data_IF_599334399939
#
_entry.id   IF_599334399939
#
_cell.length_a   1.000
_cell.length_b   1.000
_cell.length_c   1.000
_cell.angle_alpha   90.00
_cell.angle_beta   90.00
_cell.angle_gamma   90.00
#
_symmetry.space_group_name_H-M   'P 1'
#
loop_
_entity.id
_entity.type
_entity.pdbx_description
1 polymer ?
#
# COMPACT_ATOMS: atom_id res chain seq x y z
N UNK A 1 -12.27 -37.42 28.25
CA UNK A 1 -12.31 -36.01 28.61
C UNK A 1 -10.59 -35.12 29.15
N UNK A 2 -9.85 -35.96 29.56
CA UNK A 2 -8.38 -36.16 29.62
C UNK A 2 -7.38 -35.99 28.41
N UNK A 3 -7.98 -36.96 27.61
CA UNK A 3 -7.16 -37.26 26.37
C UNK A 3 -7.26 -36.01 25.11
N UNK A 4 -8.27 -35.50 25.27
CA UNK A 4 -8.91 -34.76 24.79
C UNK A 4 -7.99 -32.97 24.59
N UNK A 5 -8.22 -32.53 26.02
CA UNK A 5 -7.30 -31.50 26.71
C UNK A 5 -6.11 -31.99 25.95
N UNK A 6 -5.00 -33.17 26.46
CA UNK A 6 -3.32 -32.92 25.92
C UNK A 6 -3.60 -32.89 24.30
N UNK A 7 -4.90 -33.20 23.28
CA UNK A 7 -4.72 -33.28 21.77
C UNK A 7 -4.82 -31.41 21.77
N UNK A 8 -5.66 -30.79 22.36
CA UNK A 8 -6.26 -29.22 22.18
C UNK A 8 -4.72 -28.88 22.47
N UNK A 9 -3.80 -28.60 24.12
CA UNK A 9 -2.69 -28.34 24.27
C UNK A 9 -1.14 -28.96 23.29
N UNK A 10 -1.50 -30.12 22.84
CA UNK A 10 -0.72 -30.42 21.49
C UNK A 10 -0.28 -29.64 20.49
N UNK A 11 -1.85 -29.26 19.99
CA UNK A 11 -2.71 -28.50 18.75
C UNK A 11 -1.62 -27.38 18.89
N UNK A 12 -2.09 -26.82 20.24
CA UNK A 12 -1.69 -25.35 20.22
C UNK A 12 -0.31 -25.11 20.30
N UNK A 13 0.79 -26.01 20.62
CA UNK A 13 2.10 -25.98 21.00
C UNK A 13 2.91 -26.52 19.84
N UNK A 14 1.98 -26.48 18.92
CA UNK A 14 2.93 -26.71 17.60
C UNK A 14 2.50 -25.82 16.49
N UNK A 15 2.44 -24.48 16.99
CA UNK A 15 2.41 -23.20 15.57
C UNK A 15 3.78 -22.54 16.13
N UNK A 16 4.76 -22.60 15.55
CA UNK A 16 6.12 -22.01 15.60
C UNK A 16 5.45 -20.48 15.46
N UNK A 17 6.17 -19.21 16.68
CA UNK A 17 5.88 -18.16 16.63
C UNK A 17 6.77 -17.08 15.95
N UNK A 18 7.08 -17.40 14.47
CA UNK A 18 7.50 -16.47 13.62
C UNK A 18 6.83 -16.84 12.47
N UNK A 19 5.53 -15.96 12.80
CA UNK A 19 4.89 -15.07 11.31
C UNK A 19 5.43 -13.93 11.49
N UNK A 20 6.38 -13.96 10.21
CA UNK A 20 6.92 -12.29 9.94
C UNK A 20 5.71 -12.10 8.97
N UNK A 21 4.46 -11.46 10.13
CA UNK A 21 3.55 -11.13 9.34
C UNK A 21 4.36 -9.65 8.96
N UNK A 22 3.90 -9.58 7.52
CA UNK A 22 3.76 -8.24 6.86
C UNK A 22 2.22 -7.52 7.11
N UNK A 23 2.89 -6.71 7.34
CA UNK A 23 1.63 -5.94 8.25
C UNK A 23 0.10 -6.17 7.46
N UNK A 24 -0.50 -6.22 9.06
CA UNK A 24 -2.21 -6.36 8.49
C UNK A 24 -2.06 -5.80 7.05
N UNK A 25 -3.33 -6.44 5.94
CA UNK A 25 -4.03 -5.71 4.90
C UNK A 25 -5.37 -5.52 5.43
N UNK A 26 -5.49 -4.38 5.63
CA UNK A 26 -7.25 -3.56 6.58
C UNK A 26 -8.06 -3.54 5.72
N UNK A 27 -7.28 -3.39 4.24
CA UNK A 27 -8.32 -3.40 3.54
C UNK A 27 -9.29 -4.07 2.89
N UNK A 28 -10.29 -4.74 3.99
CA UNK A 28 -11.45 -5.51 4.03
C UNK A 28 -12.87 -5.29 3.23
N UNK A 29 -13.10 -5.74 2.25
CA UNK A 29 -14.49 -5.26 1.20
C UNK A 29 -14.83 -6.93 1.15
N UNK A 30 -15.10 -7.73 1.59
CA UNK A 30 -15.03 -9.15 1.18
C UNK A 30 -16.72 -9.16 0.82
N UNK A 31 -17.68 -8.57 0.89
CA UNK A 31 -19.11 -8.97 0.55
C UNK A 31 -20.38 -8.06 0.64
N UNK A 32 -21.41 -7.72 0.07
CA UNK A 32 -22.24 -6.88 0.52
C UNK A 32 -22.62 -6.94 1.99
N UNK A 33 -22.33 -7.80 2.14
CA UNK A 33 -23.13 -8.68 3.31
C UNK A 33 -22.51 -8.19 4.72
N UNK A 34 -20.84 -8.02 4.44
CA UNK A 34 -20.00 -7.60 5.07
C UNK A 34 -20.63 -6.13 5.49
N UNK A 35 -20.30 -5.60 4.81
CA UNK A 35 -20.93 -4.14 4.83
C UNK A 35 -21.76 -3.91 5.13
N UNK A 36 -23.32 -4.36 5.25
CA UNK A 36 -23.93 -4.65 5.87
C UNK A 36 -24.16 -4.87 7.40
N UNK A 37 -23.32 -5.83 7.73
CA UNK A 37 -22.99 -6.86 9.11
C UNK A 37 -21.46 -6.90 9.32
N UNK A 38 -20.47 -6.62 9.90
CA UNK A 38 -19.35 -6.72 9.73
C UNK A 38 -19.34 -7.78 11.09
N UNK A 39 -20.11 -8.08 11.86
CA UNK A 39 -19.94 -9.09 13.00
C UNK A 39 -20.94 -10.34 12.23
N UNK A 40 -20.03 -11.31 11.50
CA UNK A 40 -20.48 -12.81 10.99
C UNK A 40 -19.95 -13.83 11.17
N UNK A 41 -19.30 -13.68 12.77
CA UNK A 41 -18.34 -15.17 13.31
C UNK A 41 -19.62 -16.14 13.58
N UNK A 42 -20.70 -15.52 13.70
CA UNK A 42 -22.02 -16.90 13.92
C UNK A 42 -22.89 -17.29 12.61
N UNK A 43 -22.59 -17.00 11.63
CA UNK A 43 -23.32 -16.85 10.50
C UNK A 43 -23.89 -18.55 10.56
N UNK A 44 -24.79 -18.46 9.95
CA UNK A 44 -25.79 -19.67 9.85
C UNK A 44 -25.97 -19.53 8.39
N UNK A 45 -25.88 -18.63 7.49
CA UNK A 45 -26.62 -18.50 6.30
C UNK A 45 -25.51 -18.71 5.13
N UNK A 46 -25.69 -18.66 4.01
CA UNK A 46 -24.71 -18.64 2.75
C UNK A 46 -23.50 -17.96 2.70
N UNK A 47 -23.59 -16.89 3.53
CA UNK A 47 -21.85 -16.11 4.01
C UNK A 47 -21.09 -16.54 4.76
N UNK A 48 -21.69 -17.55 5.24
CA UNK A 48 -20.78 -18.88 6.13
C UNK A 48 -19.48 -19.63 5.17
N UNK A 49 -19.62 -19.52 4.05
CA UNK A 49 -18.67 -20.00 3.32
C UNK A 49 -17.52 -18.89 3.39
N UNK A 50 -17.29 -18.16 3.46
CA UNK A 50 -15.96 -16.83 3.74
C UNK A 50 -16.10 -17.02 5.68
N UNK A 51 -17.35 -16.42 6.13
CA UNK A 51 -16.46 -16.17 8.04
C UNK A 51 -17.01 -17.21 8.73
N UNK A 52 -18.15 -18.05 8.14
CA UNK A 52 -18.09 -19.46 9.34
C UNK A 52 -18.69 -20.86 8.23
N UNK A 53 -18.09 -21.41 7.56
CA UNK A 53 -17.95 -22.57 6.97
C UNK A 53 -18.68 -24.06 7.97
N UNK A 54 -18.37 -23.95 9.14
CA UNK A 54 -19.16 -24.73 9.70
C UNK A 54 -20.86 -24.44 10.08
N UNK A 55 -20.89 -23.41 10.15
CA UNK A 55 -22.34 -22.80 9.96
C UNK A 55 -22.96 -23.17 9.13
N UNK A 56 -22.55 -23.64 7.85
CA UNK A 56 -23.70 -24.01 6.54
C UNK A 56 -24.11 -25.30 6.43
N UNK A 57 -23.97 -26.15 7.60
CA UNK A 57 -24.91 -27.56 7.66
C UNK A 57 -26.22 -26.96 8.18
N UNK A 58 -26.50 -26.11 8.45
CA UNK A 58 -27.59 -25.28 9.59
C UNK A 58 -28.62 -24.40 8.22
N UNK A 59 -27.80 -24.97 7.15
CA UNK A 59 -29.33 -24.86 5.55
C UNK A 59 -29.90 -25.64 4.83
N UNK A 60 -30.95 -25.39 4.61
CA UNK A 60 -31.83 -26.67 3.95
C UNK A 60 -31.07 -27.14 2.97
N UNK A 61 -31.45 -28.64 2.87
CA UNK A 61 -31.31 -29.55 1.60
C UNK A 61 -31.32 -28.83 0.61
N UNK A 62 -30.22 -28.49 -0.36
CA UNK A 62 -30.21 -28.37 -1.77
C UNK A 62 -29.41 -27.37 -2.18
N UNK A 63 -29.31 -26.73 -3.16
CA UNK A 63 -28.31 -25.78 -3.53
C UNK A 63 -28.69 -24.46 -3.45
N UNK A 64 -27.56 -23.55 -3.00
CA UNK A 64 -27.86 -21.97 -2.59
C UNK A 64 -26.51 -21.79 -3.10
N UNK A 65 -26.78 -20.12 -3.64
CA UNK A 65 -26.24 -19.60 -4.16
C UNK A 65 -26.26 -17.83 -4.20
N UNK A 66 -25.34 -17.47 -3.51
CA UNK A 66 -25.59 -15.71 -3.55
C UNK A 66 -24.33 -15.04 -4.98
N UNK A 67 -25.18 -14.28 -4.90
CA UNK A 67 -23.91 -13.44 -6.30
C UNK A 67 -24.35 -12.23 -5.58
N UNK A 68 -23.55 -11.01 -5.28
CA UNK A 68 -23.36 -9.68 -4.94
C UNK A 68 -22.16 -8.90 -5.51
N UNK A 69 -22.36 -7.81 -5.61
CA UNK A 69 -21.13 -6.47 -6.29
C UNK A 69 -21.38 -5.45 -5.35
N UNK A 70 -20.37 -4.87 -5.03
CA UNK A 70 -20.26 -3.43 -4.38
C UNK A 70 -19.51 -3.14 -5.43
N UNK A 71 -19.38 -1.30 -5.36
CA UNK A 71 -19.17 -0.09 -5.77
C UNK A 71 -18.29 0.62 -4.51
N UNK A 72 -17.04 0.67 -5.01
CA UNK A 72 -16.25 1.65 -3.37
C UNK A 72 -15.62 3.02 -4.29
N UNK A 73 -16.11 3.80 -3.44
CA UNK A 73 -16.14 5.35 -3.39
C UNK A 73 -15.34 5.83 -2.29
N UNK A 74 -14.10 6.41 -2.66
CA UNK A 74 -13.64 7.21 -1.55
C UNK A 74 -12.63 8.39 -1.06
N UNK A 75 -12.69 9.20 -0.93
CA UNK A 75 -11.44 10.48 -0.81
C UNK A 75 -10.83 10.30 0.26
N UNK A 76 -9.69 10.26 -0.05
CA UNK A 76 -8.47 9.74 1.18
C UNK A 76 -7.47 11.03 1.37
N UNK A 77 -7.63 11.62 2.23
CA UNK A 77 -7.20 13.06 2.58
C UNK A 77 -5.54 12.83 3.13
N UNK A 78 -4.66 12.69 3.15
CA UNK A 78 -3.49 12.58 3.98
C UNK A 78 -2.69 14.07 3.99
N UNK A 79 -2.38 14.44 5.64
CA UNK A 79 -2.15 15.96 5.78
C UNK A 79 -0.29 15.22 6.04
N UNK A 80 0.35 16.33 6.32
CA UNK A 80 1.48 16.46 6.69
C UNK A 80 1.85 17.39 7.87
N UNK A 81 2.84 16.72 8.67
CA UNK A 81 3.02 18.07 9.63
C UNK A 81 4.36 19.02 9.15
N UNK A 82 5.05 18.39 8.18
CA UNK A 82 6.48 18.49 7.66
C UNK A 82 6.23 19.97 7.43
N UNK A 83 6.79 21.22 8.47
CA UNK A 83 6.58 22.27 7.52
C UNK A 83 6.97 23.22 6.52
N UNK A 84 8.13 22.57 6.18
CA UNK A 84 9.25 22.83 4.73
C UNK A 84 8.57 22.41 3.72
N UNK A 85 7.35 22.01 3.75
CA UNK A 85 6.78 21.75 2.74
C UNK A 85 6.24 22.96 1.73
N UNK A 86 5.96 22.88 0.18
CA UNK A 86 5.00 23.41 -0.70
C UNK A 86 3.18 23.83 -0.24
N UNK A 87 3.10 22.28 -0.24
CA UNK A 87 1.58 21.74 0.09
C UNK A 87 1.69 20.61 1.50
N UNK A 88 0.76 20.95 2.21
CA UNK A 88 0.36 20.12 3.06
C UNK A 88 -0.65 18.72 3.37
N UNK A 89 -1.58 19.11 2.14
CA UNK A 89 -2.74 18.51 2.35
C UNK A 89 -2.34 17.40 0.77
N UNK A 90 -2.77 16.13 1.03
CA UNK A 90 -2.67 15.13 -0.54
C UNK A 90 -3.97 14.76 -1.22
N UNK A 91 -4.58 14.63 -1.89
CA UNK A 91 -6.13 13.90 -1.72
C UNK A 91 -5.48 12.76 -2.89
N UNK A 92 -6.35 11.79 -2.08
CA UNK A 92 -6.54 10.29 -3.15
C UNK A 92 -7.28 10.16 -3.30
N UNK A 93 -8.59 9.66 -4.43
CA UNK A 93 -9.22 9.25 -5.11
C UNK A 93 -9.24 8.08 -5.04
N UNK A 94 -10.09 7.01 -4.88
CA UNK A 94 -10.30 5.86 -4.61
C UNK A 94 -11.80 5.13 -5.10
N UNK A 95 -11.75 4.66 -6.43
CA UNK A 95 -12.69 4.26 -7.28
C UNK A 95 -12.36 2.74 -7.81
N UNK A 96 -13.52 1.57 -7.15
CA UNK A 96 -13.57 0.48 -7.83
C UNK A 96 -15.10 -0.10 -8.01
N UNK A 97 -15.61 0.64 -9.41
CA UNK A 97 -16.86 0.24 -9.71
C UNK A 97 -17.40 -0.97 -9.88
N UNK A 98 -16.95 -1.68 -9.77
CA UNK A 98 -17.20 -3.21 -9.50
C UNK A 98 -16.55 -4.31 -8.41
N UNK A 99 -17.24 -4.82 -7.54
CA UNK A 99 -16.38 -5.76 -6.61
C UNK A 99 -17.03 -6.45 -5.99
N UNK A 100 -16.77 -7.83 -7.05
CA UNK A 100 -17.91 -9.01 -7.20
C UNK A 100 -17.64 -10.05 -6.37
N UNK A 101 -18.46 -10.71 -5.27
CA UNK A 101 -18.87 -11.79 -4.56
C UNK A 101 -19.88 -12.75 -5.29
N UNK A 102 -19.16 -14.13 -5.28
CA UNK A 102 -19.69 -15.40 -5.54
C UNK A 102 -19.67 -16.43 -4.07
N UNK A 103 -20.77 -16.50 -3.91
CA UNK A 103 -20.82 -17.86 -3.25
C UNK A 103 -21.79 -19.23 -3.65
N UNK A 104 -21.51 -20.34 -3.18
CA UNK A 104 -21.77 -21.23 -3.46
C UNK A 104 -21.87 -22.55 -2.31
N UNK A 105 -23.60 -23.36 -2.09
CA UNK A 105 -22.93 -23.96 -1.42
C UNK A 105 -24.13 -24.93 -1.65
N UNK A 106 -23.73 -26.73 -1.88
CA UNK A 106 -24.28 -27.64 -2.06
C UNK A 106 -24.33 -28.21 -0.65
N UNK A 107 -25.76 -27.97 0.18
CA UNK A 107 -25.99 -28.67 1.48
C UNK A 107 -27.10 -30.10 1.47
N UNK A 108 -26.46 -31.20 2.07
CA UNK A 108 -27.19 -32.53 1.99
C UNK A 108 -27.03 -32.90 3.47
N UNK A 109 -28.43 -33.72 3.99
CA UNK A 109 -28.91 -33.99 5.45
C UNK A 109 -27.06 -33.15 6.20
N UNK A 110 -26.31 -34.01 6.70
CA UNK A 110 -25.45 -33.58 7.80
C UNK A 110 -24.29 -32.91 6.95
N UNK A 111 -23.86 -33.10 5.54
CA UNK A 111 -22.59 -32.83 4.79
C UNK A 111 -23.25 -31.23 4.07
N UNK A 112 -21.99 -30.20 4.03
CA UNK A 112 -22.50 -29.19 3.21
C UNK A 112 -21.29 -28.92 2.63
N UNK A 113 -20.87 -28.66 1.16
CA UNK A 113 -19.86 -28.05 0.19
C UNK A 113 -20.10 -26.80 -0.07
N UNK A 114 -19.19 -26.18 0.08
CA UNK A 114 -18.79 -24.48 -0.45
C UNK A 114 -18.27 -24.30 -1.41
N UNK A 115 -17.95 -23.12 -2.38
CA UNK A 115 -17.11 -22.61 -3.02
C UNK A 115 -17.57 -21.18 -2.84
N UNK A 116 -16.13 -19.96 -2.65
CA UNK A 116 -16.42 -18.81 -2.59
C UNK A 116 -15.25 -18.23 -3.56
N UNK A 117 -15.88 -17.00 -3.78
CA UNK A 117 -14.77 -16.24 -5.33
C UNK A 117 -15.23 -14.83 -4.64
N UNK A 118 -14.05 -14.26 -4.09
CA UNK A 118 -14.21 -12.79 -3.91
C UNK A 118 -13.15 -12.01 -3.70
N UNK A 119 -12.77 -10.95 -4.01
CA UNK A 119 -12.03 -10.15 -3.13
C UNK A 119 -12.11 -10.08 -1.79
N UNK A 120 -10.95 -10.51 -1.15
CA UNK A 120 -10.87 -10.72 0.71
C UNK A 120 -10.00 -9.26 0.73
N UNK A 121 -9.69 -8.49 -0.15
CA UNK A 121 -8.90 -7.72 0.48
C UNK A 121 -8.43 -6.87 -0.79
N UNK A 122 -8.28 -5.32 -0.74
CA UNK A 122 -7.74 -4.33 -1.32
C UNK A 122 -8.92 -3.08 -1.56
N UNK A 123 -9.04 -2.16 -2.64
CA UNK A 123 -10.10 -1.10 -2.76
C UNK A 123 -10.22 -0.75 -4.39
N UNK A 124 -9.54 -1.83 -5.03
CA UNK A 124 -9.24 -1.08 -6.45
C UNK A 124 -7.74 0.21 -6.48
N UNK A 125 -8.29 1.10 -7.05
CA UNK A 125 -6.86 2.49 -7.46
C UNK A 125 -7.25 3.29 -6.30
N UNK A 126 -6.09 4.04 -6.26
CA UNK A 126 -5.88 5.09 -5.24
C UNK A 126 -5.63 6.35 -6.09
N UNK A 127 -5.70 7.20 -6.27
CA UNK A 127 -4.89 7.92 -7.58
C UNK A 127 -4.86 9.42 -6.63
N UNK A 128 -3.70 9.44 -6.19
CA UNK A 128 -3.16 10.93 -5.51
C UNK A 128 -2.67 11.80 -7.03
N UNK A 129 -3.37 12.59 -7.32
CA UNK A 129 -2.33 13.61 -8.37
C UNK A 129 -1.41 14.42 -8.12
N UNK A 130 -1.56 15.04 -7.28
CA UNK A 130 -0.08 15.93 -6.38
C UNK A 130 0.57 14.33 -6.00
N UNK A 131 0.92 13.23 -5.92
CA UNK A 131 1.75 12.47 -5.23
C UNK A 131 1.58 12.28 -3.82
N UNK A 132 2.29 11.92 -3.13
CA UNK A 132 2.34 11.46 -1.55
C UNK A 132 3.10 12.09 -0.90
N UNK A 133 3.27 12.81 0.29
CA UNK A 133 3.77 13.33 1.01
C UNK A 133 5.39 13.13 1.22
N UNK A 134 5.52 11.94 1.02
CA UNK A 134 6.54 11.24 1.19
C UNK A 134 7.26 11.71 -0.26
N UNK A 135 7.01 12.03 -0.92
CA UNK A 135 7.46 12.34 -2.60
C UNK A 135 7.90 14.26 -2.60
N UNK A 136 7.26 14.56 -1.67
CA UNK A 136 8.00 16.24 -1.65
C UNK A 136 8.88 16.00 -0.46
N UNK A 137 8.62 15.72 0.60
CA UNK A 137 9.60 15.83 2.26
C UNK A 137 11.21 15.99 1.37
N UNK A 138 11.14 14.63 0.48
CA UNK A 138 12.66 14.58 -0.32
C UNK A 138 13.26 15.67 -0.58
N UNK A 139 12.30 16.39 -1.27
CA UNK A 139 12.35 17.55 -2.27
C UNK A 139 12.21 19.00 -1.22
N UNK A 140 11.92 18.96 -0.47
CA UNK A 140 11.14 19.75 0.25
C UNK A 140 12.63 20.40 1.56
N UNK A 141 13.51 19.56 1.61
CA UNK A 141 14.82 19.41 2.33
C UNK A 141 15.81 20.39 1.71
N UNK A 142 15.66 20.49 0.48
CA UNK A 142 17.01 20.99 -0.77
C UNK A 142 17.46 22.50 -0.50
N UNK A 143 16.23 23.21 -0.47
CA UNK A 143 16.34 25.17 0.08
C UNK A 143 17.66 24.65 1.10
N UNK A 144 17.21 23.98 2.03
CA UNK A 144 17.95 24.08 3.48
C UNK A 144 19.29 23.58 3.53
N UNK A 145 19.71 22.61 2.79
CA UNK A 145 20.99 22.04 2.24
C UNK A 145 21.74 22.86 1.25
N UNK A 146 21.13 23.49 0.45
CA UNK A 146 21.92 24.72 -0.21
C UNK A 146 22.32 26.16 0.11
N UNK A 147 21.39 26.25 0.92
CA UNK A 147 21.66 27.38 2.11
C UNK A 147 23.15 27.17 2.72
N UNK A 148 23.01 25.82 3.55
CA UNK A 148 23.83 25.20 4.87
C UNK A 148 25.38 24.62 3.80
N UNK A 149 25.16 25.18 2.56
CA UNK A 149 26.63 24.61 1.63
C UNK A 149 27.12 25.94 0.97
N UNK A 150 26.31 27.18 1.40
CA UNK A 150 26.90 28.51 0.60
C UNK A 150 26.08 29.06 -1.11
N UNK A 151 25.58 28.39 -1.50
CA UNK A 151 24.79 28.02 -2.78
C UNK A 151 23.62 28.47 -2.92
N UNK A 152 23.33 28.53 -1.86
CA UNK A 152 22.02 29.81 -1.59
C UNK A 152 21.87 30.89 -0.50
N UNK A 153 20.46 31.72 -0.43
CA UNK A 153 20.82 32.30 0.79
C UNK A 153 19.58 32.49 1.13
N UNK A 154 19.18 33.19 2.47
CA UNK A 154 17.79 33.05 3.17
C UNK A 154 16.70 33.85 1.92
N UNK A 155 16.51 34.63 1.16
CA UNK A 155 15.61 34.92 0.39
C UNK A 155 15.57 34.07 -0.34
N UNK A 156 15.67 33.17 -0.79
CA UNK A 156 16.08 32.16 -2.10
C UNK A 156 15.75 30.62 -1.66
N UNK A 157 14.82 30.39 -0.81
CA UNK A 157 14.54 29.22 -0.02
C UNK A 157 12.99 28.75 -1.14
N UNK A 158 13.48 28.76 -2.69
CA UNK A 158 12.14 28.26 -2.97
C UNK A 158 12.54 26.89 -3.93
N UNK A 159 11.68 25.91 -4.23
CA UNK A 159 11.57 25.09 -4.61
C UNK A 159 10.19 24.59 -5.48
N UNK A 160 10.22 23.54 -6.51
CA UNK A 160 9.41 23.13 -6.97
C UNK A 160 9.49 21.58 -7.72
N UNK A 161 8.07 20.93 -8.14
CA UNK A 161 8.61 19.36 -7.60
C UNK A 161 6.84 19.11 -8.92
N UNK A 162 6.88 18.33 -9.56
CA UNK A 162 5.76 17.96 -10.50
C UNK A 162 5.74 15.83 -9.64
N UNK A 163 4.59 16.07 -9.16
CA UNK A 163 4.47 14.16 -8.57
C UNK A 163 3.07 13.90 -8.52
N UNK A 164 3.10 12.30 -9.06
CA UNK A 164 2.04 11.91 -9.17
C UNK A 164 2.15 10.00 -8.45
N UNK A 165 0.91 9.65 -7.93
CA UNK A 165 1.31 8.48 -7.42
C UNK A 165 -0.48 7.50 -7.79
N UNK A 166 -0.76 6.47 -8.44
CA UNK A 166 -1.74 5.72 -8.67
C UNK A 166 -1.55 4.71 -8.06
N UNK A 167 -2.17 3.83 -7.12
CA UNK A 167 -1.84 2.74 -6.58
C UNK A 167 -3.26 1.64 -7.01
N UNK A 168 -2.74 0.40 -7.60
CA UNK A 168 -3.83 -0.30 -7.28
C UNK A 168 -3.78 -1.40 -6.69
N UNK A 169 -4.77 -2.12 -5.80
CA UNK A 169 -4.58 -3.27 -4.76
C UNK A 169 -5.87 -3.99 -4.83
N UNK A 170 -5.80 -5.16 -5.61
CA UNK A 170 -6.85 -5.92 -5.41
C UNK A 170 -6.03 -7.94 -4.85
N UNK A 171 -7.05 -8.26 -4.35
CA UNK A 171 -6.67 -9.54 -3.69
C UNK A 171 -7.67 -10.40 -3.92
N UNK A 172 -7.77 -11.52 -4.49
CA UNK A 172 -8.46 -12.48 -5.05
C UNK A 172 -8.69 -13.47 -4.04
N UNK A 173 -9.76 -13.87 -3.70
CA UNK A 173 -9.29 -15.36 -2.73
C UNK A 173 -10.92 -16.44 -3.29
N UNK A 174 -10.14 -17.68 -3.30
CA UNK A 174 -11.02 -18.74 -3.98
C UNK A 174 -10.98 -19.43 -2.69
N UNK A 175 -12.07 -20.28 -2.17
CA UNK A 175 -12.28 -20.80 -1.25
C UNK A 175 -12.93 -21.73 -0.85
N UNK A 176 -12.70 -22.68 -0.77
CA UNK A 176 -13.39 -24.18 -0.46
C UNK A 176 -13.52 -25.12 0.50
N UNK A 177 -14.42 -25.27 1.01
CA UNK A 177 -14.74 -25.73 2.43
C UNK A 177 -15.70 -27.34 2.20
N UNK A 178 -15.60 -28.04 3.33
CA UNK A 178 -16.23 -28.96 3.85
C UNK A 178 -16.73 -29.12 5.15
N UNK A 179 -18.06 -29.20 4.87
CA UNK A 179 -18.64 -29.16 6.03
C UNK A 179 -19.56 -29.86 7.27
N UNK A 180 -19.55 -30.22 8.22
CA UNK A 180 -20.31 -32.09 8.88
C UNK A 180 -20.71 -31.43 10.21
N UNK A 181 -22.01 -31.81 10.40
CA UNK A 181 -22.75 -31.63 12.04
C UNK A 181 -22.86 -33.19 12.53
N UNK A 182 -21.98 -32.72 13.42
CA UNK A 182 -21.56 -33.88 14.43
C UNK A 182 -22.43 -33.78 15.10
N UNK A 183 -23.20 -33.07 15.64
CA UNK A 183 -24.67 -33.40 16.11
C UNK A 183 -25.67 -32.07 15.91
N UNK A 184 -27.00 -31.82 16.03
CA UNK A 184 -27.99 -30.59 16.05
C UNK A 184 -27.50 -29.28 16.71
N UNK A 185 -25.99 -29.27 17.32
CA UNK A 185 -25.83 -28.12 17.97
C UNK A 185 -24.32 -27.93 17.33
N UNK A 186 -23.65 -28.84 17.29
CA UNK A 186 -21.80 -29.11 17.19
C UNK A 186 -21.95 -29.35 16.00
N UNK A 187 -21.02 -28.44 14.93
CA UNK A 187 -20.46 -28.72 13.69
C UNK A 187 -18.96 -28.20 13.21
N UNK A 188 -18.53 -28.61 12.33
CA UNK A 188 -16.96 -28.60 12.12
C UNK A 188 -16.52 -28.14 10.70
N UNK A 189 -16.02 -28.05 10.35
CA UNK A 189 -15.22 -27.46 8.79
C UNK A 189 -13.97 -27.51 8.42
N UNK A 190 -13.64 -27.91 7.49
CA UNK A 190 -12.24 -27.93 6.91
C UNK A 190 -12.30 -27.42 6.02
N UNK A 191 -11.10 -26.55 5.40
CA UNK A 191 -11.13 -25.82 3.65
C UNK A 191 -10.01 -25.43 3.59
N UNK A 192 -9.73 -24.82 1.97
CA UNK A 192 -8.75 -23.91 2.01
C UNK A 192 -9.17 -22.86 1.10
N UNK A 193 -8.50 -21.80 1.42
CA UNK A 193 -8.43 -20.66 0.63
C UNK A 193 -6.84 -20.39 0.04
N UNK A 194 -7.07 -20.02 -1.58
CA UNK A 194 -5.87 -19.61 -2.22
C UNK A 194 -6.37 -18.16 -2.11
N UNK A 195 -4.96 -17.11 -2.66
CA UNK A 195 -5.12 -15.68 -2.53
C UNK A 195 -4.41 -15.60 -3.44
N UNK A 196 -4.74 -14.72 -4.10
CA UNK A 196 -3.72 -14.23 -5.47
C UNK A 196 -3.82 -12.45 -5.46
N UNK A 197 -2.46 -11.85 -4.71
CA UNK A 197 -2.24 -9.94 -4.48
C UNK A 197 -1.93 -9.67 -6.10
N UNK A 198 -2.77 -8.65 -6.64
CA UNK A 198 -2.31 -7.80 -7.48
C UNK A 198 -2.15 -6.44 -6.88
N UNK A 199 -1.21 -6.29 -7.20
CA UNK A 199 -0.41 -4.70 -6.47
C UNK A 199 0.25 -4.08 -7.81
N UNK A 200 -0.07 -2.83 -8.07
CA UNK A 200 0.31 -2.34 -9.16
C UNK A 200 0.80 -0.65 -8.39
N UNK A 201 2.11 -0.09 -8.68
CA UNK A 201 2.09 1.04 -8.33
C UNK A 201 2.76 1.83 -9.07
N UNK A 202 2.21 3.23 -9.85
CA UNK A 202 2.69 3.74 -10.76
C UNK A 202 3.19 5.29 -10.43
N UNK A 203 4.07 5.80 -10.48
CA UNK A 203 4.36 7.31 -9.98
C UNK A 203 5.20 7.76 -10.41
N UNK A 204 4.95 9.15 -10.07
CA UNK A 204 7.01 9.89 -10.82
C UNK A 204 7.05 11.09 -9.38
N UNK A 205 8.02 11.33 -9.83
CA UNK A 205 8.71 12.62 -9.59
C UNK A 205 9.38 13.69 -10.31
N UNK A 206 9.19 14.14 -10.84
CA UNK A 206 9.40 15.24 -12.32
C UNK A 206 9.50 16.65 -11.97
N UNK A 207 10.20 17.21 -12.98
CA UNK A 207 10.68 19.07 -12.81
C UNK A 207 11.11 19.49 -11.71
N UNK A 208 12.17 18.36 -10.79
CA UNK A 208 12.51 19.18 -9.82
C UNK A 208 13.10 20.48 -9.81
N UNK A 209 12.95 21.77 -9.48
CA UNK A 209 13.06 22.56 -9.92
C UNK A 209 14.04 23.17 -8.67
N UNK A 210 14.97 23.88 -8.30
CA UNK A 210 15.48 25.00 -7.05
C UNK A 210 15.70 26.36 -7.62
N UNK A 211 16.14 26.93 -6.52
CA UNK A 211 16.49 28.12 -6.36
C UNK A 211 17.57 29.12 -5.89
N UNK A 212 18.86 28.30 -6.66
CA UNK A 212 20.24 28.59 -6.26
C UNK A 212 20.61 29.73 -6.87
N UNK A 213 21.11 31.21 -4.99
CA UNK A 213 21.38 32.47 -6.08
C UNK A 213 23.01 32.15 -5.83
N UNK A 214 23.45 31.63 -6.80
CA UNK A 214 25.09 31.24 -7.18
C UNK A 214 25.40 31.39 -8.79
N UNK A 215 26.69 32.19 -8.88
CA UNK A 215 27.05 32.37 -10.47
C UNK A 215 27.10 31.53 -11.54
N UNK A 216 27.12 29.83 -11.06
CA UNK A 216 27.03 28.93 -11.87
C UNK A 216 25.48 28.48 -12.12
N UNK A 217 24.73 29.39 -11.50
CA UNK A 217 23.53 28.89 -12.17
C UNK A 217 23.56 29.46 -13.41
N UNK A 218 22.60 28.48 -14.46
CA UNK A 218 22.88 28.33 -16.08
C UNK A 218 21.62 29.59 -16.03
N UNK A 219 20.68 29.96 -15.67
CA UNK A 219 19.34 30.75 -15.55
C UNK A 219 19.72 32.23 -14.91
N UNK A 220 20.93 32.38 -14.17
CA UNK A 220 21.15 33.49 -13.77
C UNK A 220 20.83 32.91 -11.95
N UNK A 221 21.34 33.68 -11.28
CA UNK A 221 21.56 33.89 -10.21
C UNK A 221 20.31 34.21 -9.11
N UNK A 222 19.49 32.76 -8.67
CA UNK A 222 18.07 33.75 -7.65
C UNK A 222 17.26 32.99 -8.85
N UNK A 223 17.09 32.77 -9.97
CA UNK A 223 16.56 32.08 -11.18
C UNK A 223 16.49 30.56 -10.33
N UNK A 224 14.55 30.34 -10.64
CA UNK A 224 14.67 28.63 -10.64
C UNK A 224 15.32 27.77 -11.97
N UNK A 225 15.62 26.76 -11.02
CA UNK A 225 16.63 25.91 -12.32
C UNK A 225 16.56 24.35 -12.02
N UNK A 226 16.70 23.74 -13.15
CA UNK A 226 16.73 22.02 -12.71
C UNK A 226 17.69 21.73 -11.71
N UNK A 227 17.75 21.28 -10.76
CA UNK A 227 18.70 20.46 -9.81
C UNK A 227 19.56 20.16 -10.73
N UNK A 228 19.32 18.71 -11.64
CA UNK A 228 20.04 18.27 -12.26
C UNK A 228 21.41 19.32 -13.22
N UNK A 229 20.29 20.18 -13.67
CA UNK A 229 21.00 21.56 -14.73
C UNK A 229 21.93 21.77 -13.64
N UNK A 230 21.30 22.45 -12.44
CA UNK A 230 22.66 23.52 -11.88
C UNK A 230 24.06 22.88 -11.00
N UNK A 231 23.70 21.23 -10.58
CA UNK A 231 24.53 20.51 -9.94
C UNK A 231 25.66 20.33 -11.38
N UNK A 232 25.26 19.81 -12.22
CA UNK A 232 25.86 19.51 -13.69
C UNK A 232 27.08 20.23 -13.50
N UNK A 233 26.40 21.72 -13.84
CA UNK A 233 27.11 23.35 -13.82
C UNK A 233 28.43 23.02 -12.83
N UNK A 234 27.90 23.11 -11.70
CA UNK A 234 28.36 23.35 -10.98
C UNK A 234 29.66 21.79 -10.48
N UNK A 235 29.31 20.95 -11.09
CA UNK A 235 30.42 19.85 -10.87
C UNK A 235 31.22 20.16 -12.22
N UNK A 236 30.92 20.77 -13.37
CA UNK A 236 32.03 21.02 -14.62
C UNK A 236 33.15 21.84 -13.97
N UNK A 237 32.17 22.83 -13.24
CA UNK A 237 33.35 24.37 -12.88
C UNK A 237 34.02 23.78 -12.06
N UNK A 238 33.81 22.53 -10.99
CA UNK A 238 34.50 21.99 -9.77
C UNK A 238 35.84 21.09 -10.55
N UNK A 239 35.74 20.50 -11.74
CA UNK A 239 36.49 19.65 -12.34
C UNK A 239 37.73 20.62 -12.96
N UNK A 240 36.46 21.65 -13.95
CA UNK A 240 37.93 22.61 -14.23
C UNK A 240 38.71 23.34 -13.92
N UNK A 241 38.29 23.61 -12.37
CA UNK A 241 38.96 23.96 -11.02
C UNK A 241 40.11 23.11 -10.67
N UNK A 242 39.39 21.91 -11.09
CA UNK A 242 40.93 20.90 -10.32
C UNK A 242 41.61 20.35 -11.36
N UNK A 243 41.50 20.48 -12.68
CA UNK A 243 42.28 20.19 -13.51
C UNK A 243 43.40 21.59 -13.91
N UNK A 244 42.63 22.79 -13.69
CA UNK A 244 43.85 24.14 -13.89
C UNK A 244 44.33 23.98 -12.83
N UNK A 245 44.42 23.65 -11.73
CA UNK A 245 45.82 23.24 -10.62
C UNK A 245 46.35 22.27 -10.17
N UNK A 246 45.95 20.90 -11.19
CA UNK A 246 47.13 20.01 -11.76
C UNK A 246 48.17 20.41 -11.91
N UNK A 247 48.56 21.34 -12.68
CA UNK A 247 49.84 21.59 -13.12
C UNK A 247 50.67 22.54 -12.28
N UNK A 248 50.12 22.93 -11.39
CA UNK A 248 50.38 23.62 -10.46
C UNK A 248 51.01 23.01 -9.17
N UNK A 249 50.10 21.78 -8.99
CA UNK A 249 50.42 20.62 -8.29
C UNK A 249 51.62 19.66 -8.77
N UNK A 250 51.77 19.41 -9.73
CA UNK A 250 52.80 18.89 -10.62
C UNK A 250 54.05 19.22 -10.73
N UNK A 251 53.91 20.82 -10.63
CA UNK A 251 54.73 21.98 -10.29
C UNK A 251 55.69 21.77 -9.52
N UNK A 252 55.20 21.16 -8.40
CA UNK A 252 55.12 21.71 -6.87
C UNK A 252 55.17 22.57 -6.06
N UNK A 253 53.89 23.23 -6.32
CA UNK A 253 53.18 24.60 -5.42
C UNK A 253 52.41 23.63 -4.64
N UNK A 254 52.32 22.51 -3.98
CA UNK A 254 51.66 21.90 -2.70
C UNK A 254 52.76 21.78 -1.56
N UNK A 255 53.47 21.79 -1.81
CA UNK A 255 54.72 21.45 -1.09
C UNK A 255 55.30 23.20 0.06
N UNK A 256 53.87 22.68 1.49
CA UNK A 256 54.15 23.55 2.48
C UNK A 256 54.15 23.17 3.44
#
# INVERSE_FOLDING_TARGET
MKRLAIFCLAVSAFFPATLYAGGIVTNTNQSASFIRMPAQDATISIEGVYYNPAGLVHLDNGFHVSVNSQTIMQTREISSTFNIMNQQNFQGDVFAPIFPTFYAVYKKDKVAYSLGVNPIGGGGSADFKSGLPSFEQQIAVLPGLLLLNGLTDPDHLAYSVKSAFNGNSLNWGFQFNASYALTDMISLSLGFRYVISNNNYEGYLKDVMINPFHPYNPNGAGSMVSAPLFFGALSTAATGAATSMQGIIDGGGGGF
#
